data_IF_031061827040
#
_entry.id   IF_031061827040
#
_cell.length_a   1.000
_cell.length_b   1.000
_cell.length_c   1.000
_cell.angle_alpha   90.00
_cell.angle_beta   90.00
_cell.angle_gamma   90.00
#
_symmetry.space_group_name_H-M   'P 1'
#
loop_
_entity.id
_entity.type
_entity.pdbx_description
1 polymer ?
#
# COMPACT_ATOMS: atom_id res chain seq x y z
N UNK A 1 -11.75 -6.23 13.56
CA UNK A 1 -10.76 -5.14 13.62
C UNK A 1 -11.70 -4.28 12.28
N UNK A 2 -11.48 -2.97 12.73
CA UNK A 2 -12.26 -1.76 12.31
C UNK A 2 -11.44 -1.81 11.18
N UNK A 3 -11.63 -1.92 9.97
CA UNK A 3 -10.62 -1.64 8.96
C UNK A 3 -10.28 -0.20 8.90
N UNK A 4 -11.18 0.77 9.23
CA UNK A 4 -10.88 2.28 8.80
C UNK A 4 -9.93 2.75 9.74
N UNK A 5 -9.64 2.04 10.43
CA UNK A 5 -8.60 2.75 11.05
C UNK A 5 -6.94 2.18 10.63
N UNK A 6 -6.76 1.40 9.48
CA UNK A 6 -5.96 1.23 8.43
C UNK A 6 -5.72 2.46 7.77
N UNK A 7 -6.58 3.10 7.62
CA UNK A 7 -6.96 4.51 6.02
C UNK A 7 -5.07 5.31 6.55
N UNK A 8 -4.25 5.04 5.51
CA UNK A 8 -3.40 6.05 5.57
C UNK A 8 -1.82 5.58 6.41
N UNK A 9 -2.30 3.55 7.16
CA UNK A 9 -1.38 2.97 7.25
C UNK A 9 -0.69 2.64 6.05
N UNK A 10 0.74 1.66 6.27
CA UNK A 10 1.57 0.66 5.45
C UNK A 10 1.53 -0.71 6.08
N UNK A 11 1.39 -1.47 4.79
CA UNK A 11 1.65 -2.91 4.40
C UNK A 11 2.84 -2.96 3.95
N UNK A 12 3.94 -3.18 4.91
CA UNK A 12 5.46 -3.51 4.15
C UNK A 12 6.05 -4.61 4.49
N UNK A 13 6.08 -5.02 3.30
CA UNK A 13 6.80 -6.34 3.36
C UNK A 13 8.44 -6.18 3.20
N UNK A 14 9.12 -7.22 4.04
CA UNK A 14 9.95 -7.05 4.46
C UNK A 14 10.71 -8.55 4.16
N UNK A 15 11.55 -8.88 4.06
CA UNK A 15 12.81 -10.28 3.31
C UNK A 15 13.57 -10.50 5.25
N UNK A 16 14.17 -11.73 4.89
CA UNK A 16 14.90 -12.09 5.47
C UNK A 16 15.71 -11.35 6.09
N UNK A 17 16.49 -10.13 5.18
CA UNK A 17 17.47 -9.55 5.28
C UNK A 17 17.16 -8.31 6.19
N UNK A 18 15.60 -7.96 6.20
CA UNK A 18 15.14 -6.86 7.09
C UNK A 18 14.64 -5.65 6.23
N UNK A 19 15.25 -5.68 5.26
CA UNK A 19 14.84 -4.51 3.77
C UNK A 19 13.18 -4.99 3.66
N UNK A 20 12.76 -3.39 3.32
CA UNK A 20 11.91 -3.50 2.63
C UNK A 20 11.73 -3.50 1.25
N UNK A 21 11.08 -4.52 0.69
CA UNK A 21 10.64 -5.00 -0.66
C UNK A 21 9.70 -4.53 -1.10
N UNK A 22 8.58 -4.16 -0.39
CA UNK A 22 7.41 -3.56 -0.83
C UNK A 22 6.33 -2.09 0.48
N UNK A 23 6.33 -1.34 -0.34
CA UNK A 23 5.79 -0.32 1.15
C UNK A 23 3.63 -0.09 0.27
N UNK A 24 3.37 -1.00 0.77
CA UNK A 24 1.41 -0.76 0.57
C UNK A 24 1.32 0.34 1.27
N UNK A 25 1.40 1.67 0.64
CA UNK A 25 0.43 2.40 1.75
C UNK A 25 -0.94 2.80 1.29
N UNK A 26 -1.76 2.70 1.97
CA UNK A 26 -3.79 2.44 2.14
C UNK A 26 -3.80 3.89 1.94
N UNK A 27 -4.42 3.93 0.37
CA UNK A 27 -5.00 5.05 0.13
C UNK A 27 -6.14 4.94 0.25
N UNK A 28 -7.30 4.02 0.34
CA UNK A 28 -8.78 3.51 -0.15
C UNK A 28 -9.39 2.57 0.67
N UNK A 29 -10.32 2.61 1.50
CA UNK A 29 -10.76 1.39 1.02
C UNK A 29 -12.46 0.78 1.10
N UNK A 30 -12.28 -0.28 0.19
CA UNK A 30 -13.58 -0.10 -0.55
C UNK A 30 -14.41 -1.42 0.36
N UNK A 31 -15.66 -0.94 0.77
CA UNK A 31 -16.12 -1.96 2.09
C UNK A 31 -16.79 -2.86 0.92
N UNK A 32 -17.30 -2.71 0.03
CA UNK A 32 -18.03 -3.62 -0.90
C UNK A 32 -17.24 -4.59 -1.88
N UNK A 33 -16.22 -4.05 -1.97
CA UNK A 33 -14.98 -5.15 -2.68
C UNK A 33 -14.43 -6.21 -1.99
N UNK A 34 -14.28 -5.59 -0.30
CA UNK A 34 -13.90 -6.22 0.89
C UNK A 34 -12.18 -6.02 0.60
N UNK A 35 -11.55 -4.90 -0.18
CA UNK A 35 -10.38 -4.30 -0.75
C UNK A 35 -9.85 -3.14 -0.24
N UNK A 36 -8.74 -3.13 0.23
CA UNK A 36 -7.46 -1.76 0.08
C UNK A 36 -7.39 -0.87 -0.85
N UNK A 37 -7.26 0.15 -1.19
CA UNK A 37 -6.68 0.62 -2.08
C UNK A 37 -5.85 0.81 -1.86
N UNK A 38 -4.44 0.42 -2.47
CA UNK A 38 -3.09 0.75 -2.15
C UNK A 38 -2.50 1.01 -3.39
N UNK A 39 -1.15 2.41 -2.84
CA UNK A 39 -0.44 2.83 -3.43
C UNK A 39 0.84 2.16 -3.12
N UNK A 40 1.68 1.83 -4.05
CA UNK A 40 3.31 1.14 -3.91
C UNK A 40 4.24 1.99 -4.44
N UNK A 41 4.92 2.91 -3.45
CA UNK A 41 6.14 3.56 -3.89
C UNK A 41 7.53 2.73 -4.93
N UNK A 42 7.55 2.03 -3.65
CA UNK A 42 8.60 0.90 -4.21
C UNK A 42 7.98 -0.97 -4.50
N UNK A 43 7.76 -0.45 -5.50
CA UNK A 43 7.29 -1.75 -6.06
C UNK A 43 8.15 -2.53 -7.37
N UNK A 44 8.81 -3.46 -7.09
CA UNK A 44 9.47 -4.31 -8.31
C UNK A 44 9.10 -4.30 -9.75
N UNK A 45 7.60 -4.63 -9.58
CA UNK A 45 6.33 -4.30 -10.72
C UNK A 45 6.25 -3.37 -11.11
N UNK A 46 5.40 -3.67 -11.95
CA UNK A 46 4.87 -1.98 -12.94
C UNK A 46 3.89 -1.20 -12.24
N UNK A 47 3.69 -1.72 -11.58
CA UNK A 47 1.97 -1.27 -10.87
C UNK A 47 2.24 -0.55 -9.65
N UNK A 48 2.14 0.61 -9.90
CA UNK A 48 1.74 1.56 -8.65
C UNK A 48 1.20 1.26 -7.82
N UNK A 49 -0.53 1.03 -8.32
CA UNK A 49 -1.75 0.96 -7.47
C UNK A 49 -2.11 -0.07 -7.95
N UNK A 50 -2.99 -0.37 -6.90
CA UNK A 50 -3.93 -2.16 -7.29
C UNK A 50 -4.81 -1.98 -6.19
N UNK A 51 -5.83 -2.97 -5.41
CA UNK A 51 -6.62 -3.64 -4.55
C UNK A 51 -5.95 -4.48 -4.03
N UNK A 52 -5.99 -4.08 -2.85
CA UNK A 52 -5.39 -5.24 -2.10
C UNK A 52 -6.66 -6.04 -0.56
N UNK A 53 -7.15 -7.37 -1.00
CA UNK A 53 -8.06 -8.20 -0.30
C UNK A 53 -8.41 -7.69 1.52
N UNK A 54 -8.72 -7.78 2.16
CA UNK A 54 -9.06 -7.44 3.15
C UNK A 54 -8.39 -8.62 4.28
N UNK A 55 -8.64 -9.92 3.50
CA UNK A 55 -7.43 -11.11 3.72
C UNK A 55 -6.30 -10.68 3.82
N UNK A 56 -5.29 -9.87 3.30
CA UNK A 56 -4.32 -9.98 3.76
C UNK A 56 -3.20 -9.11 4.74
N UNK A 57 -4.77 -9.01 5.56
CA UNK A 57 -4.28 -9.06 6.69
C UNK A 57 -3.72 -10.12 7.78
N UNK A 58 -4.38 -10.93 7.69
CA UNK A 58 -3.84 -12.46 8.49
C UNK A 58 -2.69 -12.34 8.25
N UNK A 59 -1.75 -11.97 7.48
CA UNK A 59 -0.79 -11.63 6.61
C UNK A 59 0.43 -11.47 8.02
N UNK A 60 -0.17 -10.41 8.23
CA UNK A 60 0.99 -9.41 8.97
C UNK A 60 1.44 -10.39 10.60
N UNK A 61 2.56 -9.72 10.84
CA UNK A 61 3.56 -10.62 11.28
C UNK A 61 3.66 -12.42 11.50
N UNK A 62 3.27 -12.94 10.18
CA UNK A 62 4.03 -13.79 9.88
C UNK A 62 5.11 -13.98 8.88
N UNK A 63 5.60 -14.71 8.66
CA UNK A 63 6.37 -15.06 8.03
C UNK A 63 5.87 -16.22 6.61
N UNK A 64 6.63 -15.75 5.61
CA UNK A 64 6.16 -16.41 4.19
C UNK A 64 7.00 -16.15 3.31
N UNK A 65 7.49 -17.74 3.27
CA UNK A 65 8.91 -17.35 2.02
C UNK A 65 9.73 -16.98 2.86
N UNK A 66 10.05 -16.53 3.66
CA UNK A 66 11.50 -15.97 4.28
C UNK A 66 10.90 -14.45 4.26
N UNK A 67 9.79 -13.76 3.69
CA UNK A 67 9.36 -12.41 4.12
C UNK A 67 8.12 -12.03 5.12
N UNK A 68 8.29 -10.99 5.75
CA UNK A 68 6.75 -11.19 6.32
C UNK A 68 6.17 -9.54 6.53
N UNK A 69 5.12 -9.69 6.63
CA UNK A 69 4.17 -7.92 6.17
C UNK A 69 4.02 -7.33 7.67
N UNK A 70 4.61 -6.10 7.77
CA UNK A 70 4.62 -5.72 9.58
C UNK A 70 3.13 -3.94 8.73
N UNK A 71 2.74 -4.46 9.67
CA UNK A 71 1.44 -3.21 9.70
C UNK A 71 2.20 -1.97 10.36
N UNK A 72 2.05 -0.23 9.55
CA UNK A 72 3.27 0.47 10.14
C UNK A 72 2.12 1.89 10.14
N UNK A 73 1.90 2.38 11.01
CA UNK A 73 1.07 3.62 11.07
C UNK A 73 1.99 5.00 11.22
N UNK A 74 1.64 5.98 10.75
CA UNK A 74 2.70 6.77 10.17
C UNK A 74 2.27 8.78 11.10
N UNK A 75 3.43 9.27 10.99
CA UNK A 75 3.22 10.56 11.34
C UNK A 75 2.06 11.41 10.18
N UNK A 76 1.48 12.63 10.51
CA UNK A 76 1.03 13.32 9.76
C UNK A 76 1.81 13.66 8.66
N UNK A 77 3.13 14.16 9.02
CA UNK A 77 3.98 14.87 8.03
C UNK A 77 4.21 14.07 6.99
N UNK A 78 4.59 12.70 7.50
CA UNK A 78 4.81 11.36 6.68
C UNK A 78 3.67 10.86 5.41
N UNK A 79 1.96 10.72 6.14
CA UNK A 79 1.04 11.04 5.79
C UNK A 79 0.83 11.92 4.76
N UNK A 80 1.08 13.21 4.61
CA UNK A 80 1.05 14.00 3.47
C UNK A 80 1.87 13.85 2.74
N UNK A 81 2.98 13.87 2.98
CA UNK A 81 3.97 13.29 2.06
C UNK A 81 3.59 12.24 0.79
N UNK A 82 3.31 10.86 1.48
CA UNK A 82 2.98 9.99 0.62
C UNK A 82 1.55 10.34 0.06
N UNK A 83 0.68 11.03 0.22
CA UNK A 83 -0.58 11.54 -0.11
C UNK A 83 -0.15 12.44 -1.29
N UNK A 84 1.30 12.60 -1.44
CA UNK A 84 1.44 14.28 -1.78
C UNK A 84 2.29 13.37 -3.46
N UNK A 85 2.81 12.18 -3.14
CA UNK A 85 3.51 11.00 -3.93
C UNK A 85 2.53 10.46 -4.69
N UNK A 86 1.47 10.38 -3.99
CA UNK A 86 0.40 9.48 -4.53
C UNK A 86 -0.36 10.24 -5.59
N UNK A 87 -0.63 11.19 -5.74
CA UNK A 87 -1.26 12.59 -6.35
C UNK A 87 -0.70 12.80 -7.64
N UNK A 88 0.73 13.08 -7.41
CA UNK A 88 1.72 13.13 -8.60
C UNK A 88 1.53 11.96 -9.30
N UNK A 89 1.83 10.58 -9.10
CA UNK A 89 1.39 9.31 -9.89
C UNK A 89 0.42 9.45 -10.41
N UNK A 90 -0.98 9.21 -9.55
CA UNK A 90 -2.18 9.43 -10.03
C UNK A 90 -2.36 10.05 -11.34
N UNK A 91 -2.18 11.77 -11.15
CA UNK A 91 -2.18 12.32 -12.53
C UNK A 91 -1.43 11.55 -13.54
N UNK A 92 0.02 11.51 -13.50
CA UNK A 92 0.77 11.12 -14.39
C UNK A 92 -0.01 9.42 -15.11
N UNK A 93 -0.55 8.62 -14.42
CA UNK A 93 -1.37 8.05 -14.73
C UNK A 93 -2.23 8.22 -15.53
N UNK A 94 -3.26 8.76 -15.05
CA UNK A 94 -4.35 9.14 -15.83
C UNK A 94 -4.09 9.82 -17.10
N UNK A 95 -3.17 10.89 -16.99
CA UNK A 95 -2.64 11.57 -18.26
C UNK A 95 -2.37 10.67 -19.83
N UNK A 96 -1.74 9.16 -18.87
CA UNK A 96 -1.27 8.30 -20.11
C UNK A 96 -2.22 7.77 -20.84
N UNK A 97 -3.60 7.28 -20.12
CA UNK A 97 -4.40 6.55 -20.47
C UNK A 97 -5.50 7.37 -21.25
N UNK A 98 -5.34 8.94 -21.37
CA UNK A 98 -6.06 9.43 -22.30
C UNK A 98 -5.26 9.64 -23.33
N UNK A 99 -4.40 9.55 -23.65
CA UNK A 99 -3.30 9.65 -24.64
C UNK A 99 -3.13 7.91 -25.66
N UNK A 100 -3.99 7.14 -25.34
CA UNK A 100 -4.41 5.58 -25.62
C UNK A 100 -5.90 6.40 -26.21
#
# INVERSE_FOLDING_TARGET
MVFDNLLYCSLNVINDKGSIIANQFIVGIDKGKEAFKVFCENNPGAYKFYDLPFTYIGFVDREIDGSFVKLVRHKKATIEKKLKTYSFYLQKYNEKEQKL
#
